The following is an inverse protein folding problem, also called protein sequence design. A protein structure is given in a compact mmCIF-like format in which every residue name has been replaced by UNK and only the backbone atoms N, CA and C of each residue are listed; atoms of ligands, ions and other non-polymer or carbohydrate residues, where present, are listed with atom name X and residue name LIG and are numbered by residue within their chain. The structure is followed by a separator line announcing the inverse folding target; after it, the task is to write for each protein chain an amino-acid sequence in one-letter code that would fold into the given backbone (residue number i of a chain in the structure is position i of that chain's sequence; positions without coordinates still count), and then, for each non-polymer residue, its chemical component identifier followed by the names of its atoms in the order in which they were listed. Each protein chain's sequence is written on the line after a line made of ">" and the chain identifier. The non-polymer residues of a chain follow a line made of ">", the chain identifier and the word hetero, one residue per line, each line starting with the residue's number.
data_IF_924440703933
#
_entry.id   IF_924440703933
#
_cell.length_a   1.000
_cell.length_b   1.000
_cell.length_c   1.000
_cell.angle_alpha   90.00
_cell.angle_beta   90.00
_cell.angle_gamma   90.00
#
_symmetry.space_group_name_H-M   'P 1'
#
loop_
_entity.id
_entity.type
_entity.pdbx_description
1 polymer ?
#
# COMPACT_ATOMS: atom_id res chain seq x y z
N UNK A 1 -19.47 5.20 25.51
CA UNK A 1 -19.20 4.11 25.90
C UNK A 1 -18.47 3.15 24.71
N UNK A 2 -17.11 3.45 24.84
CA UNK A 2 -16.54 2.34 23.76
C UNK A 2 -16.67 1.11 23.55
N UNK A 3 -16.55 1.00 22.32
CA UNK A 3 -16.52 -1.07 22.11
C UNK A 3 -15.64 -1.52 22.37
N UNK A 4 -16.57 -2.04 23.78
CA UNK A 4 -15.04 -2.75 25.18
C UNK A 4 -14.58 -4.63 24.12
N UNK A 5 -13.40 -5.27 24.51
CA UNK A 5 -13.19 -6.46 24.39
C UNK A 5 -14.47 -7.21 25.18
N UNK A 6 -15.13 -6.86 26.62
CA UNK A 6 -16.04 -8.09 27.02
C UNK A 6 -17.31 -7.83 25.62
N UNK A 7 -17.50 -6.90 25.29
CA UNK A 7 -18.92 -6.81 24.44
C UNK A 7 -18.48 -7.28 23.09
N UNK A 8 -17.27 -7.04 22.65
CA UNK A 8 -16.75 -8.29 21.49
C UNK A 8 -16.99 -9.54 21.54
N UNK A 9 -16.07 -10.00 22.75
CA UNK A 9 -16.21 -11.22 23.16
C UNK A 9 -17.99 -11.99 23.48
N UNK A 10 -18.73 -11.39 23.96
CA UNK A 10 -20.48 -11.35 23.84
C UNK A 10 -20.57 -11.79 22.74
N UNK A 11 -20.48 -10.72 22.10
CA UNK A 11 -20.57 -11.23 20.67
C UNK A 11 -20.62 -12.04 19.48
N UNK A 12 -19.24 -12.25 19.64
CA UNK A 12 -18.43 -13.32 18.98
C UNK A 12 -19.22 -15.31 19.40
N UNK A 13 -19.87 -14.68 20.91
CA UNK A 13 -20.00 -16.54 21.38
C UNK A 13 -21.53 -16.25 21.77
N UNK A 14 -22.02 -15.24 20.22
CA UNK A 14 -23.36 -15.80 20.24
C UNK A 14 -23.84 -15.47 18.30
N UNK A 15 -22.63 -15.39 17.74
CA UNK A 15 -22.69 -15.13 16.45
C UNK A 15 -22.20 -16.27 15.80
N UNK A 16 -22.85 -17.49 15.14
CA UNK A 16 -21.78 -18.69 14.48
C UNK A 16 -21.06 -17.99 13.58
N UNK A 17 -20.29 -18.51 13.36
CA UNK A 17 -19.44 -17.77 12.10
C UNK A 17 -19.65 -18.46 10.81
N UNK A 18 -19.98 -19.70 10.94
CA UNK A 18 -20.91 -20.47 9.30
C UNK A 18 -21.88 -20.26 9.06
N UNK A 19 -22.14 -19.70 9.96
CA UNK A 19 -24.00 -18.59 9.15
C UNK A 19 -23.76 -17.47 8.59
N UNK A 20 -22.78 -16.79 8.99
CA UNK A 20 -22.45 -15.41 8.82
C UNK A 20 -21.23 -15.26 7.54
N UNK A 21 -20.37 -16.69 7.02
CA UNK A 21 -19.88 -17.06 5.46
C UNK A 21 -20.90 -17.61 5.39
N UNK A 22 -21.90 -18.24 5.67
CA UNK A 22 -22.55 -19.22 4.48
C UNK A 22 -23.59 -18.30 4.09
N UNK A 23 -23.67 -17.22 3.87
CA UNK A 23 -24.21 -15.72 3.11
C UNK A 23 -23.85 -15.75 2.00
N UNK A 24 -22.12 -15.83 2.00
CA UNK A 24 -21.43 -15.52 1.21
C UNK A 24 -21.16 -16.70 0.20
N UNK A 25 -20.86 -17.90 0.72
CA UNK A 25 -19.60 -18.99 0.70
C UNK A 25 -20.79 -20.28 0.71
N UNK A 26 -21.03 -20.78 -0.40
CA UNK A 26 -21.45 -22.58 -0.20
C UNK A 26 -20.25 -23.55 0.74
N UNK A 27 -21.01 -23.51 2.08
CA UNK A 27 -19.96 -24.44 3.06
C UNK A 27 -20.60 -26.22 2.51
N UNK A 28 -19.54 -26.69 3.13
CA UNK A 28 -19.85 -28.06 3.39
C UNK A 28 -19.63 -28.59 4.96
N UNK A 29 -20.44 -29.30 5.28
CA UNK A 29 -19.97 -29.71 6.67
C UNK A 29 -19.20 -30.97 6.78
N UNK A 30 -18.26 -30.38 8.16
CA UNK A 30 -17.39 -31.75 7.94
C UNK A 30 -16.97 -31.95 9.57
N UNK A 31 -18.04 -32.68 10.15
CA UNK A 31 -17.70 -32.42 11.54
C UNK A 31 -17.99 -31.42 12.15
N UNK A 32 -17.00 -30.51 13.21
CA UNK A 32 -17.08 -29.60 13.83
C UNK A 32 -16.22 -28.30 12.66
N UNK A 33 -16.55 -28.56 11.67
CA UNK A 33 -15.24 -27.60 10.99
C UNK A 33 -16.76 -27.57 9.38
N UNK A 34 -16.47 -26.50 8.52
CA UNK A 34 -16.92 -26.46 7.40
C UNK A 34 -16.24 -25.82 6.89
N UNK A 35 -16.36 -26.30 5.55
CA UNK A 35 -15.15 -26.40 4.03
C UNK A 35 -15.99 -25.59 2.62
N UNK A 36 -15.47 -24.76 2.55
CA UNK A 36 -15.91 -24.15 1.08
C UNK A 36 -15.02 -22.99 -0.01
N UNK A 37 -15.13 -22.94 -1.15
CA UNK A 37 -14.86 -22.18 -1.91
C UNK A 37 -13.97 -21.02 -1.46
N UNK A 38 -12.69 -20.06 -1.14
CA UNK A 38 -12.48 -19.13 -0.64
C UNK A 38 -13.17 -17.81 -1.27
N UNK A 39 -13.39 -16.45 -0.54
CA UNK A 39 -14.08 -15.42 -1.23
C UNK A 39 -13.23 -14.19 -1.16
N UNK A 40 -11.94 -14.91 -1.01
CA UNK A 40 -10.64 -13.75 -1.32
C UNK A 40 -9.72 -14.12 -2.49
N UNK A 41 -10.05 -15.13 -2.59
CA UNK A 41 -9.08 -15.90 -3.83
C UNK A 41 -9.84 -16.78 -4.82
N UNK A 42 -9.35 -17.12 -5.73
CA UNK A 42 -10.09 -17.81 -7.27
C UNK A 42 -9.50 -19.17 -7.17
N UNK A 43 -10.16 -20.25 -6.68
CA UNK A 43 -9.43 -21.30 -6.22
C UNK A 43 -10.77 -22.70 -6.96
N UNK A 44 -10.56 -23.72 -7.03
CA UNK A 44 -11.37 -24.64 -7.96
C UNK A 44 -11.79 -25.91 -6.37
N UNK A 45 -10.85 -26.14 -5.99
CA UNK A 45 -10.65 -27.36 -4.78
C UNK A 45 -11.29 -26.50 -3.11
N UNK A 46 -11.94 -26.88 -2.37
CA UNK A 46 -12.13 -25.99 -1.35
C UNK A 46 -11.14 -26.23 -0.27
N UNK A 47 -10.78 -24.99 0.20
CA UNK A 47 -9.37 -24.60 0.74
C UNK A 47 -9.80 -23.85 2.57
N UNK A 48 -11.09 -23.05 2.01
CA UNK A 48 -11.38 -22.08 2.72
C UNK A 48 -12.21 -23.16 4.01
N UNK A 49 -11.36 -23.04 5.34
CA UNK A 49 -11.92 -23.64 6.60
C UNK A 49 -12.70 -22.44 7.70
N UNK A 50 -14.16 -23.27 8.16
CA UNK A 50 -14.52 -22.17 9.26
C UNK A 50 -14.94 -23.39 10.05
N UNK A 51 -14.32 -22.80 11.92
CA UNK A 51 -14.92 -23.21 12.60
C UNK A 51 -14.99 -22.47 13.61
N UNK A 52 -16.61 -23.22 13.72
CA UNK A 52 -17.58 -22.16 14.51
C UNK A 52 -17.14 -22.40 16.21
N UNK A 53 -16.37 -23.51 16.53
CA UNK A 53 -15.98 -23.06 18.30
C UNK A 53 -14.81 -22.42 18.48
N UNK A 54 -14.08 -22.35 17.56
CA UNK A 54 -13.21 -21.37 17.98
C UNK A 54 -13.18 -19.80 16.97
N UNK A 55 -14.32 -19.78 17.01
CA UNK A 55 -15.09 -18.34 15.94
C UNK A 55 -14.12 -18.40 14.94
N UNK A 56 -13.52 -18.66 14.19
CA UNK A 56 -12.01 -18.37 13.46
C UNK A 56 -12.24 -19.12 12.11
N UNK A 57 -11.82 -18.47 10.82
CA UNK A 57 -12.02 -18.99 9.81
C UNK A 57 -10.49 -18.93 9.30
N UNK A 58 -9.77 -20.15 8.42
CA UNK A 58 -8.48 -20.19 8.01
C UNK A 58 -8.63 -20.44 6.37
N UNK A 59 -7.99 -19.84 5.53
CA UNK A 59 -7.81 -20.14 4.17
C UNK A 59 -6.37 -21.06 3.66
N UNK A 60 -6.36 -22.32 3.78
CA UNK A 60 -4.98 -22.77 3.07
C UNK A 60 -4.67 -22.82 1.76
N UNK A 61 -5.10 -22.05 1.22
CA UNK A 61 -4.70 -21.57 -0.58
C UNK A 61 -4.17 -20.21 -0.14
N UNK A 62 -4.48 -19.21 0.46
CA UNK A 62 -4.07 -18.10 0.34
C UNK A 62 -3.37 -17.55 1.86
N UNK A 63 -3.85 -18.31 2.86
CA UNK A 63 -3.31 -18.38 4.01
C UNK A 63 -4.21 -17.06 4.82
N UNK A 64 -5.33 -16.42 4.26
CA UNK A 64 -6.21 -15.44 4.96
C UNK A 64 -6.63 -15.94 5.74
N UNK A 65 -6.71 -15.19 6.82
CA UNK A 65 -7.20 -16.07 8.36
C UNK A 65 -8.38 -14.83 8.94
N UNK A 66 -9.06 -14.97 10.02
CA UNK A 66 -10.02 -13.96 11.15
C UNK A 66 -10.95 -14.40 11.43
N UNK A 67 -11.94 -13.73 12.28
CA UNK A 67 -13.32 -13.64 12.50
C UNK A 67 -14.27 -13.59 11.85
N UNK A 68 -15.46 -13.71 12.64
CA UNK A 68 -16.73 -12.65 11.87
C UNK A 68 -16.54 -11.33 11.50
N UNK A 69 -16.29 -10.64 12.68
CA UNK A 69 -15.79 -9.13 11.89
C UNK A 69 -14.89 -8.95 11.01
N UNK A 70 -13.80 -9.37 11.28
CA UNK A 70 -12.77 -9.55 10.19
C UNK A 70 -13.16 -10.01 8.34
N UNK A 71 -13.89 -10.79 8.62
CA UNK A 71 -14.99 -11.70 7.78
C UNK A 71 -15.95 -10.56 6.81
N UNK A 72 -16.58 -10.05 7.62
CA UNK A 72 -17.41 -8.49 7.09
C UNK A 72 -16.77 -7.49 6.51
N UNK A 73 -15.81 -6.89 7.21
CA UNK A 73 -14.94 -5.94 6.79
C UNK A 73 -14.14 -6.63 5.42
N UNK A 74 -13.70 -7.20 5.15
CA UNK A 74 -12.90 -7.91 3.94
C UNK A 74 -13.86 -8.23 2.86
N UNK A 75 -14.67 -8.69 2.92
CA UNK A 75 -15.97 -9.04 2.05
C UNK A 75 -16.51 -8.01 1.69
N UNK A 76 -16.84 -7.49 2.48
CA UNK A 76 -18.45 -6.10 2.21
C UNK A 76 -17.52 -4.86 2.39
N UNK A 77 -16.14 -4.49 2.70
CA UNK A 77 -15.88 -3.06 2.64
C UNK A 77 -16.18 -2.63 3.57
N UNK A 78 -16.58 -3.07 5.20
CA UNK A 78 -17.23 -2.39 5.80
C UNK A 78 -16.22 -2.00 7.19
N UNK A 79 -16.47 -0.46 7.69
CA UNK A 79 -15.48 -0.27 8.72
C UNK A 79 -15.82 -1.36 9.78
N UNK A 80 -15.18 -1.39 11.42
CA UNK A 80 -15.10 -2.05 12.39
C UNK A 80 -16.50 -1.90 12.86
N UNK A 81 -16.89 -0.61 13.08
CA UNK A 81 -18.13 -0.24 13.78
C UNK A 81 -19.13 -0.97 12.78
N UNK A 82 -19.14 -0.68 11.74
CA UNK A 82 -20.41 -0.97 11.00
C UNK A 82 -20.36 -2.97 10.64
N UNK A 83 -19.31 -3.49 10.88
CA UNK A 83 -19.30 -4.76 10.75
C UNK A 83 -19.47 -4.94 12.39
N UNK A 84 -19.29 -4.50 13.33
CA UNK A 84 -20.28 -4.71 14.92
C UNK A 84 -21.64 -4.73 15.27
N UNK A 85 -22.05 -3.61 14.37
CA UNK A 85 -22.94 -3.08 13.75
C UNK A 85 -24.14 -4.28 13.81
N UNK A 86 -23.84 -4.78 12.85
CA UNK A 86 -24.49 -5.73 11.47
C UNK A 86 -24.39 -7.39 12.49
N UNK A 87 -23.02 -7.18 13.17
CA UNK A 87 -23.05 -8.65 14.08
C UNK A 87 -24.00 -8.66 15.13
N UNK A 88 -24.19 -7.11 15.80
CA UNK A 88 -24.93 -7.07 17.07
C UNK A 88 -26.54 -7.48 16.32
N UNK A 89 -26.86 -6.88 15.48
CA UNK A 89 -28.37 -6.96 14.96
C UNK A 89 -28.74 -8.28 14.55
N UNK A 90 -27.65 -9.07 14.19
CA UNK A 90 -27.45 -10.97 13.69
C UNK A 90 -27.93 -11.41 15.30
N UNK A 91 -26.83 -10.78 16.36
CA UNK A 91 -26.80 -11.53 17.24
C UNK A 91 -28.18 -11.01 18.74
N UNK A 92 -28.92 -10.25 18.13
CA UNK A 92 -29.79 -9.64 19.15
C UNK A 92 -29.53 -9.07 20.02
N UNK A 93 -28.18 -8.52 19.94
CA UNK A 93 -27.66 -7.02 20.76
C UNK A 93 -27.40 -5.96 20.74
N UNK A 94 -28.29 -5.38 21.68
CA UNK A 94 -28.32 -3.47 21.28
C UNK A 94 -27.09 -3.22 21.54
N UNK A 95 -26.15 -2.31 20.19
CA UNK A 95 -25.20 -1.80 19.90
C UNK A 95 -25.04 -0.32 21.66
N UNK A 96 -23.83 -0.49 22.53
CA UNK A 96 -23.16 0.15 22.96
C UNK A 96 -23.51 1.82 22.60
N UNK A 97 -24.29 2.71 23.20
CA UNK A 97 -24.44 4.05 22.68
C UNK A 97 -22.70 5.01 22.36
N UNK A 98 -22.75 4.98 20.80
CA UNK A 98 -21.47 5.49 20.15
C UNK A 98 -21.55 7.10 21.00
N UNK A 99 -20.52 7.44 22.01
CA UNK A 99 -20.62 8.72 22.83
C UNK A 99 -20.29 10.06 21.88
N UNK A 100 -20.27 11.07 21.90
CA UNK A 100 -20.54 12.32 21.45
C UNK A 100 -19.23 12.36 20.36
N UNK A 101 -17.98 11.97 20.88
CA UNK A 101 -16.93 12.00 21.19
C UNK A 101 -16.18 11.36 19.88
N UNK A 102 -16.90 9.89 19.46
CA UNK A 102 -16.66 8.61 18.47
C UNK A 102 -17.40 9.31 17.18
N UNK A 103 -19.03 9.95 17.37
CA UNK A 103 -19.38 10.53 16.33
C UNK A 103 -18.84 11.94 15.52
N UNK A 104 -17.75 12.63 16.27
CA UNK A 104 -17.32 13.66 15.97
C UNK A 104 -15.86 13.68 15.30
N UNK A 105 -15.39 12.30 15.75
CA UNK A 105 -13.78 11.63 15.37
C UNK A 105 -14.29 10.91 13.77
N UNK A 106 -15.14 10.35 13.69
CA UNK A 106 -16.19 9.75 12.26
C UNK A 106 -16.35 11.04 11.32
N UNK A 107 -16.80 11.79 11.67
CA UNK A 107 -17.45 13.17 11.05
C UNK A 107 -16.16 14.11 10.65
N UNK A 108 -15.61 13.87 11.38
CA UNK A 108 -14.11 14.62 10.90
C UNK A 108 -13.24 13.52 10.18
N UNK A 109 -13.19 12.49 10.48
CA UNK A 109 -13.09 11.51 9.38
C UNK A 109 -13.25 11.74 8.11
N UNK A 110 -14.75 11.30 7.98
CA UNK A 110 -15.18 11.56 6.65
C UNK A 110 -15.48 12.75 5.89
N UNK A 111 -15.31 14.23 6.95
CA UNK A 111 -14.88 14.97 5.80
C UNK A 111 -13.51 15.29 5.23
N UNK A 112 -12.32 14.93 6.03
CA UNK A 112 -10.97 14.23 5.96
C UNK A 112 -11.18 13.47 4.01
N UNK A 113 -11.51 12.33 4.48
CA UNK A 113 -11.67 11.85 3.05
C UNK A 113 -12.46 12.18 2.14
N UNK A 114 -13.66 13.17 2.29
CA UNK A 114 -14.54 13.95 1.24
C UNK A 114 -13.53 14.90 0.70
N UNK A 115 -12.69 15.40 1.38
CA UNK A 115 -11.71 16.69 0.84
C UNK A 115 -10.61 16.17 0.11
N UNK A 116 -10.17 14.99 0.60
CA UNK A 116 -8.70 13.94 -0.49
C UNK A 116 -9.85 13.74 -2.12
N UNK A 117 -10.99 13.22 -1.57
CA UNK A 117 -11.71 12.55 -3.34
C UNK A 117 -12.17 13.88 -3.87
N UNK A 118 -12.22 14.98 -3.33
CA UNK A 118 -12.30 16.21 -4.43
C UNK A 118 -11.23 16.54 -4.72
N UNK A 119 -10.01 16.79 -4.08
CA UNK A 119 -8.49 17.03 -4.33
C UNK A 119 -8.45 16.32 -5.61
N UNK A 120 -8.56 14.79 -5.30
CA UNK A 120 -7.91 13.78 -6.58
C UNK A 120 -8.95 13.72 -7.55
N UNK A 121 -10.07 13.97 -7.44
CA UNK A 121 -11.09 14.56 -8.66
C UNK A 121 -10.57 15.73 -9.62
N UNK A 122 -10.19 16.88 -8.75
CA UNK A 122 -9.51 18.46 -9.11
C UNK A 122 -8.25 18.01 -10.50
N UNK A 123 -7.01 17.20 -9.24
CA UNK A 123 -5.85 16.78 -9.88
C UNK A 123 -6.07 15.99 -11.23
N UNK A 124 -7.10 15.07 -11.20
CA UNK A 124 -7.46 14.24 -12.30
C UNK A 124 -7.75 15.02 -13.21
N UNK A 125 -8.90 15.54 -13.27
CA UNK A 125 -9.42 16.66 -14.59
C UNK A 125 -8.56 17.58 -14.82
N UNK A 126 -7.25 18.00 -13.98
CA UNK A 126 -6.80 19.24 -14.69
C UNK A 126 -5.42 18.37 -16.08
N UNK A 127 -5.57 17.06 -15.42
CA UNK A 127 -4.44 16.45 -16.06
C UNK A 127 -5.02 16.60 -17.50
N UNK A 128 -6.03 16.64 -17.45
CA UNK A 128 -6.94 16.56 -18.83
C UNK A 128 -7.23 17.49 -19.73
N UNK A 129 -6.54 18.66 -19.01
CA UNK A 129 -6.82 20.12 -19.38
C UNK A 129 -5.44 20.60 -20.00
N UNK A 130 -5.77 22.08 -21.12
CA UNK A 130 -4.33 22.87 -21.49
C UNK A 130 -3.51 22.92 -20.61
N UNK A 131 -3.91 22.88 -19.28
CA UNK A 131 -3.13 23.67 -18.15
C UNK A 131 -1.91 21.87 -17.53
N UNK A 132 -2.61 21.26 -18.04
CA UNK A 132 -2.10 19.71 -17.80
C UNK A 132 -1.33 19.12 -18.58
N UNK A 133 -1.53 19.28 -20.34
CA UNK A 133 -0.73 19.03 -20.72
C UNK A 133 0.44 18.35 -21.13
N UNK A 134 1.72 19.42 -20.84
CA UNK A 134 3.39 18.82 -20.26
C UNK A 134 2.92 17.89 -19.15
N UNK A 135 2.15 17.74 -17.95
CA UNK A 135 2.00 16.53 -17.36
C UNK A 135 1.56 15.19 -18.15
N UNK A 136 0.67 15.53 -19.17
CA UNK A 136 0.12 14.07 -19.81
C UNK A 136 1.36 13.85 -20.99
N UNK A 137 2.02 14.80 -21.70
CA UNK A 137 3.42 14.98 -22.50
C UNK A 137 4.50 13.52 -21.81
N UNK A 138 4.74 14.20 -20.20
CA UNK A 138 6.19 13.85 -19.62
C UNK A 138 5.44 12.22 -19.29
N UNK A 139 4.29 11.62 -18.76
CA UNK A 139 3.48 10.70 -18.37
C UNK A 139 3.63 9.88 -19.59
N UNK A 140 3.58 10.06 -20.74
CA UNK A 140 3.74 9.73 -22.55
C UNK A 140 5.19 9.49 -22.58
N UNK A 141 5.54 9.98 -22.58
CA UNK A 141 7.33 9.92 -22.47
C UNK A 141 8.02 9.04 -21.89
N UNK A 142 7.17 9.13 -20.95
CA UNK A 142 7.76 7.44 -19.48
C UNK A 142 6.85 6.05 -19.75
N UNK A 143 6.42 6.29 -21.14
CA UNK A 143 5.43 4.88 -21.72
C UNK A 143 4.45 4.75 -21.06
N UNK A 144 3.67 5.53 -20.77
CA UNK A 144 2.68 5.10 -19.61
C UNK A 144 1.46 5.20 -20.85
N UNK A 145 0.60 4.07 -20.74
CA UNK A 145 -1.03 4.29 -21.17
C UNK A 145 -2.07 4.69 -20.73
N UNK A 146 -3.09 5.25 -21.01
CA UNK A 146 -4.23 5.87 -20.64
C UNK A 146 -4.80 5.30 -19.47
N UNK A 147 -4.71 3.70 -19.85
CA UNK A 147 -5.09 2.75 -18.95
C UNK A 147 -4.46 2.42 -17.40
N UNK A 148 -2.88 2.75 -17.57
CA UNK A 148 -2.27 3.00 -16.55
C UNK A 148 -2.02 4.37 -15.55
N UNK A 149 -2.53 5.50 -16.50
CA UNK A 149 -2.96 6.47 -15.69
C UNK A 149 -4.21 6.90 -14.85
N UNK A 150 -5.05 6.22 -15.86
CA UNK A 150 -6.32 6.20 -14.78
C UNK A 150 -6.36 4.95 -13.63
N UNK A 151 -5.52 3.46 -13.71
CA UNK A 151 -5.10 2.28 -12.54
C UNK A 151 -5.11 3.25 -11.57
N UNK A 152 -3.52 3.97 -11.53
CA UNK A 152 -2.92 4.75 -10.43
C UNK A 152 -3.72 6.03 -10.28
N UNK A 153 -5.00 6.66 -11.02
CA UNK A 153 -5.45 7.72 -10.99
C UNK A 153 -4.65 9.09 -11.00
N UNK A 154 -3.52 9.33 -11.97
CA UNK A 154 -2.79 10.09 -11.81
C UNK A 154 -3.04 11.69 -12.18
N UNK A 155 -2.42 12.40 -11.81
CA UNK A 155 -3.21 13.87 -12.14
C UNK A 155 -2.15 15.02 -12.01
N UNK A 156 -3.06 15.92 -12.32
CA UNK A 156 -2.00 17.14 -11.99
C UNK A 156 -2.38 18.11 -11.25
N UNK A 157 -1.39 18.99 -10.49
CA UNK A 157 -1.63 20.21 -9.43
C UNK A 157 -1.19 21.47 -10.66
N UNK A 158 -2.71 22.40 -10.72
CA UNK A 158 -1.92 23.45 -11.81
C UNK A 158 -1.02 24.51 -10.59
N UNK A 159 -0.75 25.54 -10.93
CA UNK A 159 0.22 26.29 -9.67
C UNK A 159 -0.78 26.93 -8.97
N UNK A 160 -1.87 26.76 -8.87
CA UNK A 160 -3.35 27.42 -8.30
C UNK A 160 -4.72 26.74 -9.03
N UNK A 161 -5.44 27.08 -7.58
CA UNK A 161 -6.82 26.61 -8.04
C UNK A 161 -7.51 25.86 -6.84
N UNK A 162 -7.07 25.23 -6.14
CA UNK A 162 -7.21 23.56 -5.64
C UNK A 162 -7.72 24.25 -4.39
N UNK A 163 -6.97 25.66 -3.13
CA UNK A 163 -7.96 26.15 -2.31
C UNK A 163 -9.32 26.78 -2.65
N UNK A 164 -9.25 27.28 -3.90
CA UNK A 164 -10.76 27.91 -4.65
C UNK A 164 -11.81 26.83 -4.72
N UNK A 165 -11.50 25.75 -5.42
CA UNK A 165 -12.52 24.82 -6.06
C UNK A 165 -12.95 24.33 -4.71
N UNK A 166 -11.86 23.48 -3.91
CA UNK A 166 -11.90 23.37 -2.22
C UNK A 166 -13.28 24.25 -1.45
N UNK A 167 -13.31 25.24 -1.40
CA UNK A 167 -13.71 26.19 -0.56
C UNK A 167 -14.98 26.45 -1.12
N UNK A 168 -15.43 26.67 -2.35
CA UNK A 168 -16.70 26.30 -3.48
C UNK A 168 -17.07 25.13 -3.15
N UNK A 169 -16.95 23.83 -2.42
CA UNK A 169 -17.13 22.87 -2.49
C UNK A 169 -17.38 22.38 -1.11
N UNK A 170 -16.89 23.48 0.28
CA UNK A 170 -18.02 23.61 1.34
C UNK A 170 -16.90 23.14 2.11
N UNK A 171 -15.62 23.02 1.76
CA UNK A 171 -14.74 22.44 2.18
C UNK A 171 -13.81 23.59 3.04
N UNK A 172 -13.80 23.52 4.37
CA UNK A 172 -12.91 24.14 5.04
C UNK A 172 -11.55 24.64 5.19
N UNK A 173 -11.02 25.56 5.46
CA UNK A 173 -9.16 25.83 5.41
C UNK A 173 -8.44 24.73 6.50
N UNK A 174 -9.38 24.34 7.64
CA UNK A 174 -8.84 23.96 8.38
C UNK A 174 -8.12 22.02 8.01
N UNK A 175 -9.32 21.89 7.41
CA UNK A 175 -9.80 20.32 6.59
C UNK A 175 -9.07 20.62 5.60
N UNK A 176 -8.55 21.10 4.83
CA UNK A 176 -7.85 21.55 3.88
C UNK A 176 -6.05 21.13 4.28
N UNK A 177 -5.89 21.82 5.45
CA UNK A 177 -4.56 22.26 5.83
C UNK A 177 -4.26 20.94 6.22
N UNK A 178 -5.13 19.89 7.43
CA UNK A 178 -5.43 18.87 7.60
C UNK A 178 -4.79 17.95 6.68
N UNK A 179 -5.50 18.14 6.02
CA UNK A 179 -5.33 16.95 4.71
C UNK A 179 -4.29 17.18 3.70
N UNK A 180 -3.33 17.93 4.44
CA UNK A 180 -2.21 18.74 3.82
C UNK A 180 -1.73 18.45 2.11
N UNK A 181 -3.19 19.74 1.51
CA UNK A 181 -3.55 20.40 0.65
C UNK A 181 -3.40 21.72 0.01
N UNK A 182 -3.37 22.10 1.91
CA UNK A 182 -3.28 23.81 1.74
C UNK A 182 -1.95 23.87 2.50
N UNK A 183 -1.58 25.30 2.53
CA UNK A 183 -0.57 25.63 3.45
C UNK A 183 -1.04 27.17 3.43
N UNK A 184 -0.55 27.61 4.91
CA UNK A 184 -0.72 29.51 5.41
C UNK A 184 0.80 29.82 5.25
N UNK A 185 0.78 31.11 4.44
CA UNK A 185 2.25 32.14 4.62
C UNK A 185 1.74 33.13 5.52
N UNK A 186 2.85 32.67 6.45
CA UNK A 186 2.63 33.84 7.57
C UNK A 186 3.20 35.17 7.04
N UNK A 187 3.49 35.36 5.67
CA UNK A 187 4.34 36.36 5.44
C UNK A 187 3.25 37.35 4.65
N UNK A 188 2.10 36.72 4.10
CA UNK A 188 1.40 36.88 3.14
C UNK A 188 -0.40 37.10 3.73
N UNK A 189 -0.19 36.28 4.91
CA UNK A 189 -1.82 36.01 5.39
C UNK A 189 -2.46 35.09 4.65
N UNK A 190 -2.09 34.36 3.63
CA UNK A 190 -3.02 33.97 2.97
C UNK A 190 -2.85 32.04 2.93
N UNK A 191 -4.01 31.78 2.61
CA UNK A 191 -3.51 30.19 2.48
C UNK A 191 -3.30 29.84 1.10
N UNK A 192 -2.40 29.06 1.03
CA UNK A 192 -2.00 28.53 -0.86
C UNK A 192 -2.14 27.20 -0.89
N UNK A 193 -2.21 26.96 -2.19
CA UNK A 193 -2.14 25.17 -2.88
C UNK A 193 -0.73 24.08 -1.98
N UNK A 194 -0.69 23.39 -1.75
CA UNK A 194 0.76 22.60 -1.18
C UNK A 194 1.59 22.42 -2.26
N UNK A 195 0.35 21.80 -3.24
CA UNK A 195 1.29 20.83 -4.36
C UNK A 195 0.93 22.11 -5.20
N UNK A 196 1.99 22.18 -6.69
CA UNK A 196 1.75 23.05 -7.45
C UNK A 196 2.97 22.83 -8.47
N UNK A 197 2.39 23.34 -9.98
CA UNK A 197 3.28 22.22 -10.96
C UNK A 197 3.88 20.89 -11.13
N UNK A 198 3.46 20.16 -10.50
CA UNK A 198 3.43 19.08 -10.10
C UNK A 198 2.07 17.86 -11.10
N UNK A 199 3.12 16.22 -11.24
CA UNK A 199 2.43 15.56 -11.57
C UNK A 199 2.09 14.72 -10.12
N UNK A 200 0.45 14.20 -10.22
CA UNK A 200 0.15 13.78 -8.74
C UNK A 200 -0.21 12.05 -8.58
N UNK A 201 0.69 11.56 -7.77
CA UNK A 201 0.86 10.05 -7.31
C UNK A 201 -0.48 10.05 -6.07
N UNK A 202 -1.68 9.67 -6.55
CA UNK A 202 -2.57 9.76 -5.26
C UNK A 202 -1.89 8.23 -4.69
N UNK A 203 -2.21 8.23 -3.18
CA UNK A 203 -1.85 7.23 -2.26
C UNK A 203 -2.45 7.00 -1.53
N UNK A 204 -2.95 5.38 -1.81
CA UNK A 204 -4.48 4.33 -1.43
C UNK A 204 -4.10 3.93 -0.30
N UNK A 205 -4.43 3.50 0.73
CA UNK A 205 -5.16 2.73 1.81
C UNK A 205 -5.10 1.28 1.08
N UNK A 206 -4.94 0.49 2.21
CA UNK A 206 -5.51 -1.18 1.68
C UNK A 206 -7.31 -1.46 1.06
N UNK A 207 -7.86 -0.45 1.21
CA UNK A 207 -9.54 -0.48 0.66
C UNK A 207 -9.65 0.19 -0.62
N UNK A 208 -8.15 1.03 -1.27
CA UNK A 208 -8.42 1.46 -2.39
C UNK A 208 -9.00 3.39 -2.26
N UNK A 209 -9.03 3.72 -1.09
CA UNK A 209 -9.71 4.88 -0.60
C UNK A 209 -8.29 5.93 -0.35
N UNK A 210 -8.18 6.84 -1.68
CA UNK A 210 -7.24 7.81 -1.49
C UNK A 210 -6.76 8.42 -0.06
N UNK A 211 -5.86 8.55 0.45
CA UNK A 211 -5.47 9.11 1.61
C UNK A 211 -4.52 10.06 1.82
N UNK A 212 -3.92 10.46 0.71
CA UNK A 212 -2.40 11.00 0.43
C UNK A 212 -2.09 11.29 -0.84
N UNK A 213 -1.15 12.14 -1.35
CA UNK A 213 -0.38 12.17 -2.48
C UNK A 213 1.01 12.54 -2.38
N UNK A 214 1.81 11.79 -3.66
CA UNK A 214 3.05 11.79 -3.48
C UNK A 214 2.69 12.82 -4.58
N UNK A 215 3.87 13.32 -5.14
CA UNK A 215 3.92 14.60 -6.57
C UNK A 215 5.65 15.00 -6.71
N UNK A 216 5.47 15.01 -8.03
CA UNK A 216 6.98 15.14 -9.19
C UNK A 216 7.02 16.50 -9.85
N UNK A 217 7.79 17.25 -9.71
CA UNK A 217 8.02 18.16 -10.32
C UNK A 217 8.17 18.83 -11.90
N UNK A 218 7.69 18.93 -12.49
CA UNK A 218 7.91 19.10 -14.13
C UNK A 218 8.95 19.89 -14.70
N UNK A 219 9.46 20.86 -13.42
CA UNK A 219 10.74 21.57 -13.44
C UNK A 219 11.74 21.32 -12.93
N UNK A 220 12.61 22.35 -12.96
CA UNK A 220 13.79 22.47 -11.61
C UNK A 220 13.22 23.34 -10.39
N UNK A 221 11.75 22.32 -9.91
CA UNK A 221 11.42 22.96 -8.69
C UNK A 221 11.72 22.17 -8.10
N UNK A 222 12.71 22.76 -6.29
CA UNK A 222 13.06 21.59 -5.35
C UNK A 222 11.87 21.63 -4.25
N UNK A 223 11.53 20.33 -3.48
CA UNK A 223 12.21 19.15 -4.06
C UNK A 223 11.85 18.69 -5.48
N UNK A 224 12.82 17.97 -5.61
CA UNK A 224 12.12 16.51 -7.31
C UNK A 224 11.23 16.22 -7.25
N UNK A 225 10.50 14.91 -5.69
CA UNK A 225 9.45 14.60 -5.25
C UNK A 225 8.93 15.41 -3.93
N UNK A 226 7.97 15.24 -3.62
CA UNK A 226 7.13 16.24 -2.41
C UNK A 226 5.85 15.10 -2.49
N UNK A 227 6.11 14.72 -0.73
CA UNK A 227 5.04 14.31 -0.57
C UNK A 227 3.85 15.05 0.61
N UNK A 228 3.06 14.65 0.69
CA UNK A 228 1.88 14.98 1.77
C UNK A 228 2.48 14.67 3.15
N UNK A 229 2.28 15.52 3.82
CA UNK A 229 2.93 15.61 5.01
C UNK A 229 2.05 14.80 5.74
N UNK A 230 2.71 14.30 7.12
CA UNK A 230 1.92 13.11 7.55
C UNK A 230 0.50 13.95 8.58
N UNK A 231 -0.31 12.60 8.28
CA UNK A 231 -2.24 13.27 9.28
C UNK A 231 -2.72 12.26 9.40
N UNK A 232 -3.92 11.89 10.63
CA UNK A 232 -4.11 11.04 10.92
C UNK A 232 -4.84 9.78 10.42
N UNK A 233 -4.78 9.87 8.88
CA UNK A 233 -5.09 8.58 8.58
C UNK A 233 -3.99 8.41 7.48
N UNK A 234 -2.88 9.06 7.55
CA UNK A 234 -1.68 8.84 6.33
C UNK A 234 -0.44 8.87 7.79
N UNK A 235 0.76 7.58 7.39
CA UNK A 235 1.70 7.86 7.70
C UNK A 235 2.53 7.17 6.79
N UNK A 236 3.73 7.68 6.55
CA UNK A 236 5.18 7.93 5.05
C UNK A 236 5.49 5.96 6.25
N UNK A 237 5.81 5.95 6.72
CA UNK A 237 6.37 4.90 7.80
C UNK A 237 5.67 3.68 7.04
N UNK A 238 3.94 3.80 7.47
CA UNK A 238 2.94 2.33 7.41
C UNK A 238 2.58 2.13 6.29
N UNK A 239 2.49 3.09 4.69
CA UNK A 239 1.93 2.50 3.77
C UNK A 239 2.83 2.39 2.37
N UNK A 240 2.43 1.46 1.87
CA UNK A 240 3.25 1.23 0.65
C UNK A 240 2.54 1.97 -0.44
N UNK A 241 2.95 2.68 -1.15
CA UNK A 241 2.58 2.68 -2.88
C UNK A 241 1.94 1.62 -3.70
N UNK A 242 1.57 1.89 -4.61
CA UNK A 242 0.83 0.51 -5.62
C UNK A 242 0.39 -0.79 -5.02
N UNK A 243 -0.36 -0.74 -3.32
CA UNK A 243 -1.10 -1.63 -2.62
C UNK A 243 -1.96 -2.26 -3.55
N UNK A 244 -2.95 -1.65 -4.09
CA UNK A 244 -4.11 -2.06 -4.76
C UNK A 244 -3.92 -2.39 -5.96
N UNK A 245 -2.65 -2.19 -6.80
CA UNK A 245 -2.42 -2.89 -7.97
C UNK A 245 -1.77 -3.95 -7.66
N UNK A 246 -0.78 -4.38 -6.75
CA UNK A 246 0.24 -5.11 -6.52
C UNK A 246 -0.74 -6.04 -5.71
N UNK A 247 -1.50 -6.05 -5.13
CA UNK A 247 -2.38 -7.16 -4.62
C UNK A 247 -3.19 -8.03 -5.82
N UNK A 248 -3.80 -6.84 -6.24
CA UNK A 248 -4.17 -8.13 -7.82
C UNK A 248 -3.50 -8.56 -8.89
N UNK A 249 -2.11 -8.54 -8.90
CA UNK A 249 -1.37 -8.92 -9.77
C UNK A 249 -0.53 -10.37 -9.16
N UNK A 250 -0.41 -9.92 -7.87
CA UNK A 250 0.20 -11.01 -7.01
C UNK A 250 -1.16 -12.18 -6.75
N UNK A 251 -2.02 -12.10 -6.77
CA UNK A 251 -3.33 -12.94 -6.99
C UNK A 251 -3.38 -13.37 -8.28
N UNK A 252 -2.60 -12.96 -9.20
CA UNK A 252 -2.43 -14.00 -10.73
C UNK A 252 -1.08 -14.56 -10.88
N UNK A 253 -0.53 -14.41 -10.09
CA UNK A 253 0.97 -15.50 -9.12
C UNK A 253 2.06 -14.76 -10.31
N UNK A 254 2.00 -13.32 -10.24
CA UNK A 254 3.17 -12.17 -10.02
C UNK A 254 3.87 -12.30 -9.03
N UNK A 255 5.43 -12.58 -9.60
CA UNK A 255 6.29 -11.70 -8.23
C UNK A 255 6.11 -10.54 -7.69
N UNK A 256 6.46 -10.27 -6.64
CA UNK A 256 6.07 -8.92 -5.83
C UNK A 256 7.64 -8.36 -5.97
N UNK A 257 7.99 -6.91 -6.30
CA UNK A 257 8.92 -6.21 -6.33
C UNK A 257 8.96 -5.25 -5.04
N UNK A 258 9.69 -5.19 -3.94
CA UNK A 258 9.59 -3.31 -3.55
C UNK A 258 11.22 -2.78 -4.24
N UNK A 259 10.22 -1.55 -4.72
CA UNK A 259 11.53 -0.79 -5.51
C UNK A 259 11.14 0.91 -4.56
N UNK A 260 12.15 1.52 -5.38
CA UNK A 260 11.93 2.76 -4.22
C UNK A 260 11.35 4.00 -4.46
N UNK A 261 10.70 4.11 -5.69
CA UNK A 261 9.78 4.78 -6.68
C UNK A 261 8.33 4.65 -6.70
N UNK A 262 7.91 5.92 -7.37
CA UNK A 262 6.52 6.26 -7.79
C UNK A 262 6.90 5.64 -9.05
N UNK A 263 7.53 6.29 -10.19
CA UNK A 263 7.88 6.05 -10.91
C UNK A 263 7.92 4.39 -11.61
N UNK A 264 8.98 3.73 -11.04
CA UNK A 264 9.24 2.35 -10.75
C UNK A 264 8.11 1.18 -10.68
N UNK A 265 6.96 1.97 -9.29
CA UNK A 265 6.27 0.50 -9.42
C UNK A 265 5.06 0.97 -10.41
N UNK A 266 5.11 2.20 -11.07
CA UNK A 266 4.06 2.01 -12.14
C UNK A 266 4.35 1.67 -13.32
N UNK A 267 6.27 2.01 -13.46
CA UNK A 267 6.30 0.95 -14.89
C UNK A 267 6.72 -0.28 -14.81
N UNK A 268 6.72 -1.17 -13.34
CA UNK A 268 6.52 -2.53 -13.15
C UNK A 268 5.85 -3.02 -13.46
N UNK A 269 4.67 -2.23 -12.75
CA UNK A 269 2.81 -2.56 -12.94
C UNK A 269 2.31 -2.40 -14.62
N UNK A 270 3.06 -1.71 -15.38
CA UNK A 270 2.45 -1.17 -16.41
C UNK A 270 3.12 -2.67 -17.66
N UNK A 271 4.43 -2.93 -17.37
CA UNK A 271 4.99 -3.84 -17.84
C UNK A 271 4.45 -5.49 -17.81
N UNK A 272 3.10 -5.76 -16.78
CA UNK A 272 2.38 -6.42 -16.49
C UNK A 272 2.99 -7.97 -16.13
N UNK A 273 4.62 -7.74 -15.71
CA UNK A 273 5.42 -9.11 -15.42
C UNK A 273 5.67 -9.32 -14.13
N UNK A 274 5.07 -8.07 -13.31
CA UNK A 274 5.68 -8.18 -12.01
C UNK A 274 4.75 -7.30 -11.51
N UNK A 275 4.37 -7.82 -9.72
CA UNK A 275 3.72 -6.39 -9.22
C UNK A 275 4.64 -5.73 -8.03
N UNK A 276 4.41 -4.09 -8.22
CA UNK A 276 5.51 -3.69 -7.23
C UNK A 276 4.66 -2.66 -5.89
N UNK A 277 5.89 -2.71 -5.18
CA UNK A 277 5.61 -1.81 -3.99
C UNK A 277 6.72 -0.67 -3.78
N UNK A 278 6.22 0.28 -3.08
CA UNK A 278 7.02 1.39 -2.75
C UNK A 278 7.12 2.19 -1.59
N UNK A 279 8.08 1.92 -0.71
CA UNK A 279 8.03 3.27 0.09
C UNK A 279 7.86 4.58 -0.26
N UNK A 280 7.57 5.50 0.87
CA UNK A 280 7.27 7.21 0.45
C UNK A 280 8.17 7.85 0.40
N UNK A 281 9.89 7.93 -0.15
CA UNK A 281 10.47 8.88 0.21
C UNK A 281 11.10 8.21 1.67
N UNK A 282 11.14 7.38 2.09
CA UNK A 282 12.04 6.84 3.27
C UNK A 282 12.60 5.39 3.00
N UNK A 283 13.79 5.26 3.79
CA UNK A 283 14.34 4.11 3.97
C UNK A 283 12.85 2.63 4.25
N UNK A 284 13.00 1.85 3.16
CA UNK A 284 11.89 0.90 3.69
C UNK A 284 12.20 0.62 4.93
N UNK A 285 10.74 0.21 6.19
CA UNK A 285 10.86 0.07 7.40
C UNK A 285 10.29 -1.07 7.32
N UNK A 286 10.42 -1.55 8.57
CA UNK A 286 9.76 -3.15 9.08
C UNK A 286 8.87 -3.43 8.99
N UNK A 287 7.68 -2.34 9.60
CA UNK A 287 6.01 -2.33 9.19
C UNK A 287 5.89 -2.54 7.66
N UNK A 288 6.32 -1.90 7.12
CA UNK A 288 6.29 -1.79 5.36
C UNK A 288 6.86 -3.55 4.84
N UNK A 289 7.97 -3.92 5.53
CA UNK A 289 8.46 -5.79 5.18
C UNK A 289 7.04 -5.99 5.71
N UNK A 290 6.71 -5.93 7.10
CA UNK A 290 5.80 -7.13 7.55
C UNK A 290 4.88 -6.74 6.47
N UNK A 291 4.10 -5.68 5.57
CA UNK A 291 2.76 -5.46 5.32
C UNK A 291 3.21 -6.28 4.02
N UNK A 292 4.46 -6.15 3.23
CA UNK A 292 5.01 -6.74 1.77
C UNK A 292 4.07 -7.99 2.12
N UNK A 293 4.76 -9.08 3.28
CA UNK A 293 4.99 -10.20 3.39
C UNK A 293 3.03 -11.02 3.83
N UNK A 294 1.92 -9.91 3.97
CA UNK A 294 0.81 -9.98 3.85
C UNK A 294 0.48 -10.42 1.93
N UNK A 295 1.18 -9.44 1.28
CA UNK A 295 1.02 -10.48 0.04
C UNK A 295 1.69 -11.21 -0.87
N UNK A 296 2.63 -11.57 -0.51
CA UNK A 296 3.80 -12.37 -1.17
C UNK A 296 5.05 -12.59 0.21
N UNK A 297 5.28 -14.08 0.28
CA UNK A 297 5.64 -14.84 0.90
C UNK A 297 7.56 -14.30 1.12
N UNK A 298 8.04 -14.26 -0.18
CA UNK A 298 9.28 -14.00 -0.76
C UNK A 298 9.18 -12.87 -1.34
N UNK A 299 8.83 -11.93 -1.37
CA UNK A 299 9.06 -10.30 -2.20
C UNK A 299 10.98 -10.10 -2.74
N UNK A 300 10.76 -9.42 -4.02
CA UNK A 300 12.47 -9.50 -4.64
C UNK A 300 12.50 -8.07 -4.75
N UNK A 301 13.57 -7.53 -4.33
CA UNK A 301 13.89 -6.04 -3.55
C UNK A 301 14.98 -5.28 -4.50
N UNK A 302 14.55 -4.55 -5.56
CA UNK A 302 14.61 -4.22 -6.74
C UNK A 302 14.83 -2.75 -6.51
N UNK A 303 16.00 -2.68 -5.81
CA UNK A 303 16.80 -0.93 -5.88
C UNK A 303 17.49 -0.41 -7.02
N UNK A 304 17.44 0.86 -7.40
CA UNK A 304 18.73 1.73 -8.17
C UNK A 304 19.76 0.89 -8.01
N UNK A 305 20.38 0.74 -9.52
CA UNK A 305 21.54 0.49 -9.63
C UNK A 305 22.63 1.13 -9.16
N UNK A 306 22.53 2.75 -8.84
CA UNK A 306 23.74 3.39 -8.11
C UNK A 306 24.12 2.91 -6.66
N UNK A 307 25.09 3.63 -6.58
CA UNK A 307 25.64 3.99 -4.76
C UNK A 307 24.74 3.96 -3.69
N UNK A 308 23.17 5.01 -3.79
CA UNK A 308 22.43 5.43 -3.08
C UNK A 308 21.46 4.11 -2.43
N UNK A 309 21.04 3.38 -4.26
CA UNK A 309 20.26 2.00 -4.36
C UNK A 309 21.16 0.63 -3.44
N UNK A 310 22.16 0.72 -4.00
CA UNK A 310 23.08 -0.45 -3.09
C UNK A 310 23.22 -0.32 -1.98
N UNK A 311 23.05 0.94 -0.90
CA UNK A 311 23.30 1.48 0.07
C UNK A 311 21.90 1.20 1.13
N UNK A 312 21.04 1.34 -0.16
CA UNK A 312 19.26 1.04 0.72
C UNK A 312 19.27 -0.11 0.71
N UNK A 313 19.13 -1.10 -0.26
CA UNK A 313 19.40 -2.62 0.47
C UNK A 313 19.93 -3.12 1.07
N UNK A 314 21.08 -2.90 1.22
CA UNK A 314 21.80 -3.20 3.04
C UNK A 314 21.27 -2.93 3.70
N UNK A 315 20.77 -1.72 4.01
CA UNK A 315 19.82 -1.01 5.13
C UNK A 315 18.68 -1.64 5.16
N UNK A 316 18.40 -2.66 3.96
CA UNK A 316 16.77 -3.07 3.88
C UNK A 316 17.12 -4.50 4.73
N UNK A 317 18.26 -4.90 4.15
CA UNK A 317 18.70 -6.34 4.75
C UNK A 317 18.40 -6.81 6.33
N UNK A 318 19.25 -5.28 6.89
CA UNK A 318 19.42 -5.27 8.23
C UNK A 318 18.58 -5.23 8.86
N UNK A 319 17.52 -4.90 8.46
CA UNK A 319 16.06 -4.20 9.13
C UNK A 319 15.50 -5.91 9.05
N UNK A 320 15.18 -6.39 8.12
CA UNK A 320 14.78 -7.35 7.64
C UNK A 320 15.05 -8.85 8.70
N UNK A 321 16.45 -8.77 8.93
CA UNK A 321 17.04 -10.10 9.50
C UNK A 321 16.42 -9.76 10.91
N UNK A 322 16.23 -9.11 11.86
CA UNK A 322 15.53 -9.04 13.08
C UNK A 322 14.05 -9.51 13.26
N UNK A 323 13.38 -9.92 11.91
CA UNK A 323 11.77 -9.76 11.74
C UNK A 323 11.69 -10.70 10.86
N UNK A 324 12.29 -11.38 10.90
CA UNK A 324 12.12 -12.74 9.94
C UNK A 324 10.99 -13.95 10.44
N UNK A 325 10.32 -14.21 9.93
CA UNK A 325 8.94 -15.18 10.52
C UNK A 325 9.48 -16.55 9.12
N UNK A 326 9.47 -17.36 10.43
CA UNK A 326 8.95 -19.17 9.28
C UNK A 326 8.29 -18.64 8.03
N UNK A 327 8.80 -19.41 7.31
CA UNK A 327 8.31 -18.92 5.50
C UNK A 327 8.25 -17.94 4.79
N UNK A 328 8.67 -16.94 5.47
CA UNK A 328 9.01 -15.33 4.97
C UNK A 328 10.19 -15.12 5.07
N UNK A 329 10.60 -14.42 3.77
CA UNK A 329 12.46 -13.89 3.37
C UNK A 329 12.06 -13.12 2.28
N UNK A 330 13.46 -12.49 1.86
CA UNK A 330 13.10 -11.79 0.89
C UNK A 330 14.33 -12.35 -0.56
N UNK A 331 14.62 -11.96 -1.91
CA UNK A 331 15.10 -11.35 -2.82
C UNK A 331 15.95 -10.74 -2.81
N UNK A 332 17.12 -10.58 -3.40
CA UNK A 332 17.70 -9.17 -4.12
C UNK A 332 18.00 -9.28 -5.28
N UNK A 333 17.52 -8.67 -5.89
CA UNK A 333 17.89 -8.14 -6.96
C UNK A 333 18.84 -7.29 -7.66
N UNK A 334 19.52 -7.34 -8.18
CA UNK A 334 20.89 -6.18 -8.58
C UNK A 334 20.76 -5.50 -9.96
N UNK A 335 20.00 -4.09 -9.96
CA UNK A 335 20.59 -3.77 -11.61
C UNK A 335 21.49 -3.45 -12.36
N UNK A 336 21.60 -3.09 -13.31
CA UNK A 336 23.32 -2.78 -13.89
C UNK A 336 23.60 -0.89 -13.32
N UNK A 337 24.53 -0.16 -13.53
CA UNK A 337 25.22 0.88 -12.99
C UNK A 337 23.92 1.66 -13.35
N UNK A 338 24.14 2.55 -12.69
CA UNK A 338 23.04 4.12 -12.93
C UNK A 338 21.68 3.44 -13.51
N UNK A 339 21.16 2.39 -13.52
CA UNK A 339 19.86 2.28 -13.57
C UNK A 339 19.30 2.11 -12.77
N UNK A 340 17.58 2.66 -13.35
CA UNK A 340 16.38 2.46 -12.03
C UNK A 340 15.27 1.30 -13.18
N UNK A 341 14.28 0.42 -12.08
CA UNK A 341 13.45 -0.22 -13.13
C UNK A 341 12.81 0.42 -13.72
N UNK A 342 12.65 1.90 -13.79
CA UNK A 342 11.75 2.50 -15.19
C UNK A 342 13.22 2.12 -16.17
N UNK A 343 13.62 2.86 -16.00
CA UNK A 343 14.71 2.79 -17.28
C UNK A 343 15.53 0.93 -17.74
N UNK A 344 14.93 0.23 -17.34
CA UNK A 344 15.08 -0.98 -17.24
C UNK A 344 13.93 -1.51 -18.41
N UNK A 345 12.91 -0.86 -17.94
CA UNK A 345 12.12 -1.93 -18.58
C UNK A 345 11.86 -0.97 -20.12
N UNK A 346 11.97 0.65 -19.68
CA UNK A 346 12.61 1.32 -21.37
C UNK A 346 13.13 0.58 -21.85
N UNK A 347 14.26 0.71 -21.60
CA UNK A 347 15.41 -0.22 -22.91
C UNK A 347 15.26 -1.82 -22.93
N UNK A 348 14.81 -2.45 -22.22
CA UNK A 348 14.54 -4.11 -22.10
C UNK A 348 13.32 -4.72 -22.13
N UNK A 349 12.35 -3.97 -22.29
CA UNK A 349 10.83 -4.28 -21.91
C UNK A 349 10.82 -5.56 -20.73
N UNK A 350 9.96 -6.01 -20.99
CA UNK A 350 9.26 -6.80 -19.15
C UNK A 350 10.20 -8.05 -19.38
N UNK A 351 10.97 -8.42 -20.55
CA UNK A 351 11.65 -9.62 -20.45
C UNK A 351 13.37 -9.25 -20.02
N UNK A 352 13.48 -8.20 -19.87
CA UNK A 352 14.59 -7.23 -18.82
C UNK A 352 14.67 -7.33 -17.59
N UNK A 353 13.14 -6.96 -17.31
CA UNK A 353 12.85 -6.83 -15.54
C UNK A 353 12.64 -8.63 -15.01
N UNK A 354 12.04 -9.37 -15.99
CA UNK A 354 12.21 -10.94 -15.61
C UNK A 354 13.45 -11.79 -15.42
N UNK A 355 14.82 -11.43 -16.73
CA UNK A 355 15.58 -11.75 -16.19
C UNK A 355 16.35 -11.04 -14.83
N UNK A 356 16.25 -9.92 -14.40
CA UNK A 356 16.89 -9.71 -13.72
C UNK A 356 16.00 -10.16 -12.08
N UNK A 357 14.53 -10.53 -12.46
CA UNK A 357 13.89 -11.25 -11.30
C UNK A 357 14.85 -12.35 -10.83
N UNK A 358 14.46 -13.35 -11.94
CA UNK A 358 15.36 -14.91 -11.79
C UNK A 358 16.86 -14.70 -11.50
N UNK A 359 17.61 -13.89 -11.58
CA UNK A 359 18.88 -13.78 -11.66
C UNK A 359 19.19 -13.30 -10.06
N UNK A 360 17.80 -12.75 -9.27
CA UNK A 360 17.99 -12.23 -7.89
C UNK A 360 18.55 -13.37 -7.02
N UNK A 361 19.23 -12.68 -6.12
CA UNK A 361 20.24 -13.81 -4.80
C UNK A 361 19.14 -13.74 -3.56
N UNK A 362 19.46 -14.79 -3.25
CA UNK A 362 19.07 -15.00 -1.50
C UNK A 362 19.32 -13.75 -0.82
N UNK A 363 18.72 -13.89 0.15
CA UNK A 363 19.06 -13.07 1.68
C UNK A 363 20.02 -13.43 2.01
N UNK A 364 20.05 -15.12 2.24
CA UNK A 364 21.72 -15.65 2.94
C UNK A 364 23.19 -15.05 1.62
N UNK A 365 22.53 -15.08 0.32
CA UNK A 365 23.79 -14.72 0.02
C UNK A 365 24.06 -13.72 -0.43
N UNK A 366 23.06 -12.46 -0.38
CA UNK A 366 23.15 -10.93 -0.15
C UNK A 366 24.04 -10.65 1.09
N UNK A 367 23.89 -11.05 2.42
CA UNK A 367 23.90 -10.91 3.60
C UNK A 367 25.57 -11.12 3.39
N UNK A 368 26.24 -12.62 3.02
CA UNK A 368 27.33 -13.49 3.16
C UNK A 368 28.34 -12.65 1.83
N UNK A 369 27.89 -11.96 0.60
CA UNK A 369 28.92 -11.23 0.33
C UNK A 369 28.77 -9.80 0.33
N UNK A 370 27.78 -8.98 1.08
CA UNK A 370 28.35 -8.13 1.77
C UNK A 370 28.82 -8.13 2.91
N UNK A 371 28.90 -8.89 3.96
CA UNK A 371 29.86 -8.97 5.15
C UNK A 371 31.37 -9.45 4.26
N UNK A 372 31.05 -10.21 3.45
CA UNK A 372 32.51 -10.37 3.23
C UNK A 372 33.11 -9.77 2.18
N UNK A 373 32.42 -8.92 1.41
CA UNK A 373 33.18 -7.78 1.25
C UNK A 373 34.03 -6.61 1.79
N UNK A 374 33.79 -6.28 3.43
CA UNK A 374 33.94 -5.70 4.13
C UNK A 374 35.60 -6.38 4.46
N UNK A 375 35.56 -7.40 4.19
CA UNK A 375 37.29 -7.96 5.01
C UNK A 375 38.32 -8.19 4.10
N UNK A 376 39.43 -8.35 3.55
CA UNK A 376 39.80 -8.90 2.71
C UNK A 376 39.98 -10.48 3.00
N UNK A 377 39.42 -11.68 3.14
CA UNK A 377 39.18 -12.93 2.75
C UNK A 377 40.27 -13.55 2.29
N UNK A 378 41.23 -13.01 1.77
CA UNK A 378 42.37 -13.72 1.01
C UNK A 378 43.50 -13.36 2.56
N UNK A 379 43.94 -12.78 3.65
CA UNK A 379 44.23 -12.33 4.71
C UNK A 379 43.98 -13.17 5.76
N UNK A 380 44.53 -14.33 6.46
CA UNK A 380 44.10 -14.97 7.43
C UNK A 380 43.50 -14.12 8.84
N UNK A 381 44.67 -12.86 9.08
CA UNK A 381 43.93 -12.06 10.37
C UNK A 381 42.11 -11.58 9.63
N UNK A 382 42.30 -11.50 8.05
CA UNK A 382 40.96 -10.88 7.98
C UNK A 382 39.76 -11.60 8.46
N UNK A 383 40.05 -13.18 7.36
CA UNK A 383 39.29 -14.39 7.89
C UNK A 383 39.00 -14.24 9.34
N UNK A 384 39.55 -14.31 10.19
CA UNK A 384 39.62 -14.53 11.54
C UNK A 384 38.50 -13.53 12.29
N UNK A 385 39.18 -12.06 11.99
CA UNK A 385 37.38 -11.25 12.42
C UNK A 385 36.20 -11.06 11.51
N UNK A 386 35.98 -11.82 10.49
CA UNK A 386 34.60 -12.21 9.61
C UNK A 386 34.36 -13.33 10.49
N UNK A 387 34.80 -14.44 11.00
CA UNK A 387 34.13 -15.51 11.59
C UNK A 387 33.84 -14.68 13.33
#
# INVERSE_FOLDING_TARGET
>A
MTITPEFIENLRSRVSLSSIVGKQVKLTKKGNRALGLCPFHSEKTPSFNVNDDEGFYHCFGCGVSGDAINFLRETRGLNFIDAVRELASIAGISMPEIGPIDKAKQERQSKFLSCIDLATFFFQSNLKTQHGEKALDYLKQRGLSKKIIEEFRLGYAPLSGLNKFLKNKDISAEVSKLAGLTSFSERDGRNYDYFRDRVMFPIQNRKGQVIAFGARALGEAKPKYLNSPDSPSFSKKAVLYGWIQARERVRHNLPLLLVEGYMDVIAVTASQKAAALAPLGTALTTEQITLAWKLHDEPVLCFDGDRAGKNAAVRAIERILPVLEPGKTVKIATLPEDCDPDDLIRHHGGEGLLRIINSSQTLIDATWSQKASMYEMNQPEQRALFW
#
